data_IF_247524417073
#
_entry.id   IF_247524417073
#
_cell.length_a   1.000
_cell.length_b   1.000
_cell.length_c   1.000
_cell.angle_alpha   90.00
_cell.angle_beta   90.00
_cell.angle_gamma   90.00
#
_symmetry.space_group_name_H-M   'P 1'
#
loop_
_entity.id
_entity.type
_entity.pdbx_description
1 polymer ?
#
# COMPACT_ATOMS: atom_id res chain seq x y z
N UNK A 1 59.74 -30.96 -8.52
CA UNK A 1 60.16 -30.07 -8.01
C UNK A 1 60.17 -28.82 -8.19
N UNK A 2 59.32 -28.08 -7.30
CA UNK A 2 59.53 -27.73 -6.08
C UNK A 2 60.05 -26.32 -5.86
N UNK A 3 58.95 -25.51 -5.34
CA UNK A 3 59.03 -24.67 -4.64
C UNK A 3 58.19 -23.57 -3.83
N UNK A 4 58.36 -22.60 -5.25
CA UNK A 4 57.18 -21.97 -5.63
C UNK A 4 56.11 -22.04 -5.42
N UNK A 5 55.09 -22.43 -5.92
CA UNK A 5 53.62 -23.04 -5.89
C UNK A 5 53.44 -23.85 -4.72
N UNK A 6 54.41 -24.49 -4.40
CA UNK A 6 53.93 -24.56 -2.55
C UNK A 6 54.32 -23.66 -1.75
N UNK A 7 55.14 -22.71 -1.95
CA UNK A 7 55.21 -21.48 -1.06
C UNK A 7 54.27 -20.94 -1.22
N UNK A 8 53.76 -20.28 -2.23
CA UNK A 8 52.89 -19.54 -2.33
C UNK A 8 51.60 -19.82 -1.33
N UNK A 9 51.06 -21.41 -1.32
CA UNK A 9 49.99 -22.00 -0.91
C UNK A 9 49.91 -22.42 0.57
N UNK A 10 51.48 -21.84 1.11
CA UNK A 10 51.42 -22.01 2.57
C UNK A 10 51.76 -21.21 3.23
N UNK A 11 51.29 -19.88 2.68
CA UNK A 11 51.27 -18.53 3.31
C UNK A 11 49.75 -18.77 4.06
N UNK A 12 49.29 -19.60 5.08
CA UNK A 12 48.58 -19.76 6.25
C UNK A 12 48.40 -18.26 7.07
N UNK A 13 48.20 -17.06 6.62
CA UNK A 13 47.85 -16.10 7.20
C UNK A 13 47.08 -16.60 8.61
N UNK A 14 47.71 -16.73 9.49
CA UNK A 14 47.34 -17.34 10.65
C UNK A 14 46.33 -16.15 11.23
N UNK A 15 45.00 -16.27 11.28
CA UNK A 15 43.77 -15.37 11.53
C UNK A 15 44.33 -14.71 13.06
N UNK A 16 45.08 -15.60 14.01
CA UNK A 16 45.50 -15.48 14.78
C UNK A 16 46.22 -14.07 14.88
N UNK A 17 47.20 -14.34 14.21
CA UNK A 17 48.27 -13.24 14.11
C UNK A 17 47.78 -11.79 13.72
N UNK A 18 47.02 -11.85 12.41
CA UNK A 18 46.15 -11.26 11.98
C UNK A 18 45.20 -9.99 13.46
N UNK A 19 44.49 -11.05 14.22
CA UNK A 19 43.63 -10.15 15.09
C UNK A 19 45.12 -9.84 16.28
N UNK A 20 45.72 -10.20 17.05
CA UNK A 20 46.74 -10.48 17.94
C UNK A 20 47.62 -8.93 17.42
N UNK A 21 47.99 -9.02 16.26
CA UNK A 21 48.50 -7.25 15.77
C UNK A 21 47.82 -6.45 15.50
N UNK A 22 46.47 -6.53 15.48
CA UNK A 22 45.52 -5.61 15.52
C UNK A 22 44.82 -4.88 16.65
N UNK A 23 44.67 -6.59 17.81
CA UNK A 23 43.73 -5.74 19.04
C UNK A 23 44.83 -5.65 19.76
N UNK A 24 46.39 -6.13 19.72
CA UNK A 24 47.01 -5.84 20.93
C UNK A 24 48.19 -4.87 20.35
N UNK A 25 47.63 -3.73 19.87
CA UNK A 25 48.78 -2.33 19.62
C UNK A 25 48.33 -1.00 20.25
N UNK A 26 48.73 -1.41 21.45
CA UNK A 26 48.84 0.00 22.61
C UNK A 26 48.85 0.95 22.13
N UNK A 27 49.42 1.59 20.82
CA UNK A 27 50.13 2.73 20.14
C UNK A 27 49.01 3.61 20.83
N UNK A 28 47.86 3.75 20.89
CA UNK A 28 46.74 5.12 21.07
C UNK A 28 46.24 5.19 22.60
N UNK A 29 46.31 4.00 23.42
CA UNK A 29 46.05 3.89 24.55
C UNK A 29 45.82 5.88 25.51
N UNK A 30 47.23 6.18 25.04
CA UNK A 30 46.77 7.78 26.12
C UNK A 30 46.99 8.73 25.12
N UNK A 31 46.60 8.70 23.83
CA UNK A 31 45.99 10.07 22.89
C UNK A 31 44.82 10.39 23.46
N UNK A 32 43.88 9.85 23.90
CA UNK A 32 42.45 10.20 23.16
C UNK A 32 41.78 9.67 25.24
N UNK A 33 41.62 10.63 25.80
CA UNK A 33 40.63 10.64 27.20
C UNK A 33 38.81 10.78 27.12
N UNK A 34 38.68 9.83 27.04
CA UNK A 34 36.92 9.61 26.79
C UNK A 34 36.42 10.97 28.07
N UNK A 35 35.49 11.63 27.41
CA UNK A 35 34.86 13.13 27.95
C UNK A 35 33.72 13.17 27.96
N UNK A 36 33.22 14.10 28.45
CA UNK A 36 31.88 14.27 28.48
C UNK A 36 30.73 14.57 27.78
N UNK A 37 31.76 15.39 26.87
CA UNK A 37 31.27 15.75 25.27
C UNK A 37 31.29 14.66 24.50
N UNK A 38 32.42 13.62 24.31
CA UNK A 38 32.15 12.26 23.27
C UNK A 38 30.80 12.01 23.89
N UNK A 39 30.75 11.46 25.38
CA UNK A 39 29.49 10.96 25.63
C UNK A 39 28.01 11.21 25.32
N UNK A 40 28.04 12.77 25.50
CA UNK A 40 26.69 13.64 25.11
C UNK A 40 26.53 13.41 23.38
N UNK A 41 27.60 12.92 22.42
CA UNK A 41 27.53 13.23 20.84
C UNK A 41 27.12 11.48 20.60
N UNK A 42 27.84 10.91 21.54
CA UNK A 42 27.71 9.05 20.97
C UNK A 42 26.44 8.47 21.40
N UNK A 43 25.73 9.07 22.98
CA UNK A 43 24.56 8.19 23.05
C UNK A 43 23.44 8.29 22.24
N UNK A 44 23.34 9.59 21.59
CA UNK A 44 22.05 10.29 20.59
C UNK A 44 22.22 9.42 19.43
N UNK A 45 23.55 9.74 18.96
CA UNK A 45 24.05 9.11 17.63
C UNK A 45 23.49 7.39 17.45
N UNK A 46 23.93 6.38 18.86
CA UNK A 46 24.27 5.45 18.65
C UNK A 46 22.12 5.08 18.89
N UNK A 47 21.39 5.98 19.95
CA UNK A 47 20.42 6.17 19.83
C UNK A 47 19.34 5.47 18.42
N UNK A 48 19.68 6.94 17.50
CA UNK A 48 19.14 6.97 16.72
C UNK A 48 19.45 5.47 15.64
N UNK A 49 20.67 5.43 15.43
CA UNK A 49 21.40 4.30 14.75
C UNK A 49 20.44 3.09 15.13
N UNK A 50 20.15 2.80 16.28
CA UNK A 50 19.62 1.98 16.90
C UNK A 50 17.95 1.59 16.46
N UNK A 51 17.25 2.89 16.26
CA UNK A 51 15.93 3.05 15.92
C UNK A 51 16.17 2.79 14.41
N UNK A 52 16.81 3.69 13.57
CA UNK A 52 16.85 3.26 12.13
C UNK A 52 17.40 1.50 11.86
N UNK A 53 18.06 0.76 12.23
CA UNK A 53 18.61 -0.59 12.70
C UNK A 53 16.77 -1.53 12.88
N UNK A 54 16.12 -0.95 13.92
CA UNK A 54 14.96 -1.61 13.78
C UNK A 54 13.30 -1.22 12.81
N UNK A 55 14.01 -0.19 12.61
CA UNK A 55 12.88 0.17 11.17
C UNK A 55 13.16 -0.23 9.84
N UNK A 56 14.82 -0.96 9.92
CA UNK A 56 14.96 -1.88 8.82
C UNK A 56 14.66 -3.25 8.84
N UNK A 57 15.29 -3.83 10.24
CA UNK A 57 14.73 -4.97 10.42
C UNK A 57 13.42 -5.19 10.16
N UNK A 58 12.34 -4.26 10.26
CA UNK A 58 11.46 -4.24 10.41
C UNK A 58 10.72 -4.54 9.18
N UNK A 59 11.49 -3.67 7.99
CA UNK A 59 11.26 -3.35 6.78
C UNK A 59 11.90 -5.00 5.54
N UNK A 60 13.10 -5.30 6.24
CA UNK A 60 13.42 -6.56 5.83
C UNK A 60 12.30 -7.24 6.45
N UNK A 61 11.78 -7.96 7.39
CA UNK A 61 10.85 -8.88 8.22
C UNK A 61 9.33 -8.35 6.92
N UNK A 62 9.14 -7.55 6.80
CA UNK A 62 7.65 -7.91 5.57
C UNK A 62 8.39 -7.92 4.04
N UNK A 63 9.61 -7.62 4.21
CA UNK A 63 9.91 -7.96 2.71
C UNK A 63 10.42 -9.87 2.22
N UNK A 64 10.77 -10.14 3.71
CA UNK A 64 10.58 -11.52 3.74
C UNK A 64 9.63 -12.39 3.98
N UNK A 65 8.55 -11.96 4.66
CA UNK A 65 7.21 -12.72 5.04
C UNK A 65 6.73 -12.07 3.54
N UNK A 66 6.91 -11.06 2.57
CA UNK A 66 6.39 -10.95 0.62
C UNK A 66 7.09 -12.14 0.35
N UNK A 67 8.18 -12.75 0.31
CA UNK A 67 8.90 -13.66 -0.43
C UNK A 67 8.37 -15.14 -0.09
N UNK A 68 8.41 -15.05 0.78
CA UNK A 68 7.55 -16.70 1.73
C UNK A 68 5.94 -16.82 1.17
N UNK A 69 5.36 -15.79 1.29
CA UNK A 69 3.84 -16.02 1.31
C UNK A 69 3.65 -15.53 -0.22
N UNK A 70 4.18 -14.64 -1.29
CA UNK A 70 4.15 -14.73 -2.21
C UNK A 70 3.11 -15.74 -3.02
N UNK A 71 3.61 -16.65 -3.40
CA UNK A 71 2.96 -18.08 -3.61
C UNK A 71 1.72 -18.25 -3.32
N UNK A 72 1.55 -18.19 -1.83
CA UNK A 72 -0.06 -18.31 -1.55
C UNK A 72 -1.38 -16.90 -2.02
N UNK A 73 -0.90 -16.58 -3.15
CA UNK A 73 -1.90 -15.55 -4.04
C UNK A 73 -2.77 -16.68 -3.95
N UNK A 74 -4.38 -15.79 -4.00
CA UNK A 74 -5.16 -16.93 -4.00
C UNK A 74 -5.55 -17.41 -5.56
N UNK A 75 -5.36 -18.68 -5.94
CA UNK A 75 -5.68 -19.16 -6.83
C UNK A 75 -7.11 -19.17 -7.31
N UNK A 76 -7.85 -19.98 -8.93
CA UNK A 76 -8.79 -19.34 -9.64
C UNK A 76 -9.60 -20.02 -8.15
N UNK A 77 -10.74 -19.11 -8.35
CA UNK A 77 -11.78 -19.43 -7.22
C UNK A 77 -12.57 -20.70 -7.57
N UNK A 78 -12.80 -20.97 -6.03
CA UNK A 78 -13.55 -22.76 -5.88
C UNK A 78 -14.50 -22.86 -6.58
N UNK A 79 -14.82 -22.11 -6.62
CA UNK A 79 -16.80 -21.90 -7.66
C UNK A 79 -16.85 -20.86 -8.53
N UNK A 80 -17.66 -20.56 -9.50
CA UNK A 80 -17.83 -19.64 -9.76
C UNK A 80 -19.51 -19.64 -10.02
N UNK A 81 -20.07 -18.50 -9.79
CA UNK A 81 -21.28 -17.90 -9.88
C UNK A 81 -22.23 -18.02 -11.29
N UNK A 82 -22.98 -19.08 -11.47
CA UNK A 82 -24.19 -19.52 -12.12
C UNK A 82 -24.74 -18.35 -13.07
N UNK A 83 -25.25 -17.54 -12.26
CA UNK A 83 -26.04 -16.28 -12.68
C UNK A 83 -25.34 -15.25 -12.00
N UNK A 84 -24.85 -13.90 -11.87
CA UNK A 84 -24.00 -13.17 -11.77
C UNK A 84 -24.71 -12.49 -11.02
N UNK A 85 -24.16 -12.31 -9.40
CA UNK A 85 -25.34 -11.28 -8.62
C UNK A 85 -24.87 -9.69 -8.84
N UNK A 86 -25.84 -9.11 -8.05
CA UNK A 86 -25.97 -7.50 -8.51
C UNK A 86 -24.86 -7.09 -7.72
N UNK A 87 -23.99 -5.93 -7.99
CA UNK A 87 -23.15 -5.53 -7.21
C UNK A 87 -23.18 -4.01 -7.29
N UNK A 88 -23.36 -3.34 -6.05
CA UNK A 88 -22.98 -1.74 -5.97
C UNK A 88 -21.95 -1.33 -5.64
N UNK A 89 -20.75 -0.10 -6.44
CA UNK A 89 -19.90 0.16 -6.42
C UNK A 89 -20.16 1.53 -5.62
N UNK A 90 -19.42 1.60 -4.36
CA UNK A 90 -19.21 3.36 -3.66
C UNK A 90 -17.67 3.56 -4.29
N UNK A 91 -18.08 5.31 -4.34
CA UNK A 91 -17.11 5.69 -4.58
C UNK A 91 -16.78 7.36 -3.43
N UNK A 92 -16.24 6.64 -2.52
CA UNK A 92 -16.80 7.52 -1.41
C UNK A 92 -15.38 8.73 -1.61
N UNK A 93 -15.99 10.18 -1.87
CA UNK A 93 -14.71 11.28 -2.57
C UNK A 93 -15.34 12.54 -1.36
N UNK A 94 -13.86 13.04 -1.10
CA UNK A 94 -13.69 13.99 -0.10
C UNK A 94 -12.71 15.49 -1.16
N UNK A 95 -13.15 16.67 -1.63
CA UNK A 95 -12.00 17.46 -2.13
C UNK A 95 -11.61 16.61 -3.75
N UNK A 96 -11.75 15.92 -4.31
CA UNK A 96 -11.34 14.87 -5.30
C UNK A 96 -12.16 15.67 -6.96
N UNK A 97 -12.40 16.71 -6.70
CA UNK A 97 -12.86 17.17 -8.64
C UNK A 97 -12.05 16.97 -9.87
N UNK A 98 -10.23 16.61 -9.70
CA UNK A 98 -9.83 16.25 -10.58
C UNK A 98 -10.02 14.68 -10.79
N UNK A 99 -10.16 13.91 -10.23
CA UNK A 99 -9.72 12.41 -10.03
C UNK A 99 -11.64 11.49 -10.42
N UNK A 100 -12.73 12.44 -10.01
CA UNK A 100 -13.92 11.64 -10.43
C UNK A 100 -14.31 11.35 -11.29
N UNK A 101 -14.05 12.13 -12.51
CA UNK A 101 -14.46 11.85 -14.15
C UNK A 101 -14.03 10.98 -14.49
N UNK A 102 -12.29 9.94 -13.97
CA UNK A 102 -11.66 9.11 -14.42
C UNK A 102 -11.84 7.87 -13.55
N UNK A 103 -12.35 8.13 -12.81
CA UNK A 103 -13.23 7.35 -11.97
C UNK A 103 -14.26 6.46 -12.00
N UNK A 104 -15.13 7.61 -12.12
CA UNK A 104 -16.72 6.96 -12.72
C UNK A 104 -16.70 6.22 -14.00
N UNK A 105 -15.56 6.89 -15.12
CA UNK A 105 -15.17 6.11 -16.18
C UNK A 105 -14.62 5.11 -15.91
N UNK A 106 -13.78 4.33 -15.52
CA UNK A 106 -13.44 3.64 -14.88
C UNK A 106 -14.31 2.07 -14.78
N UNK A 107 -15.08 2.97 -13.43
CA UNK A 107 -15.98 1.83 -13.31
C UNK A 107 -17.20 1.18 -14.21
N UNK A 108 -17.98 2.22 -15.07
CA UNK A 108 -18.69 2.26 -15.95
C UNK A 108 -18.08 1.76 -17.28
N UNK A 109 -16.93 0.92 -17.49
CA UNK A 109 -15.83 0.31 -18.09
C UNK A 109 -15.71 -1.38 -17.71
N UNK A 110 -15.74 -1.29 -16.50
CA UNK A 110 -15.83 -3.29 -15.97
C UNK A 110 -16.68 -3.88 -17.10
N UNK A 111 -16.05 -5.14 -16.46
CA UNK A 111 -16.56 -6.32 -17.69
C UNK A 111 -17.49 -6.56 -17.10
N UNK A 112 -18.80 -6.12 -16.59
CA UNK A 112 -19.76 -6.67 -16.09
C UNK A 112 -21.01 -5.82 -16.56
N UNK A 113 -22.29 -6.89 -16.25
CA UNK A 113 -23.68 -6.49 -16.86
C UNK A 113 -24.09 -5.35 -16.38
N UNK A 114 -24.40 -4.44 -17.01
CA UNK A 114 -24.95 -3.01 -16.76
C UNK A 114 -26.09 -3.27 -15.70
N UNK A 115 -27.17 -4.03 -16.30
CA UNK A 115 -28.20 -3.96 -15.36
C UNK A 115 -28.02 -4.52 -14.01
N UNK A 116 -26.88 -5.21 -13.86
CA UNK A 116 -26.54 -6.06 -12.68
C UNK A 116 -25.38 -5.35 -11.22
N UNK A 117 -25.44 -3.82 -11.93
CA UNK A 117 -24.21 -3.03 -11.69
C UNK A 117 -25.02 -1.69 -11.49
N UNK A 118 -24.43 -1.36 -10.17
CA UNK A 118 -24.89 0.54 -9.48
C UNK A 118 -23.47 1.07 -9.14
N UNK A 119 -23.82 2.30 -9.18
CA UNK A 119 -22.87 2.95 -8.64
C UNK A 119 -23.37 4.11 -8.12
N UNK A 120 -22.89 4.37 -6.81
CA UNK A 120 -23.01 5.29 -6.00
C UNK A 120 -21.85 6.12 -5.62
N UNK A 121 -21.86 7.49 -6.10
CA UNK A 121 -20.59 8.41 -5.64
C UNK A 121 -21.33 8.59 -3.91
N UNK A 122 -20.42 8.67 -3.55
CA UNK A 122 -20.78 9.59 -2.03
C UNK A 122 -20.19 10.67 -1.91
N UNK A 123 -20.62 11.85 -1.41
CA UNK A 123 -19.76 13.06 -1.31
C UNK A 123 -19.89 13.86 -0.02
N UNK A 124 -19.19 13.79 0.49
CA UNK A 124 -18.53 14.70 1.96
C UNK A 124 -17.75 16.19 1.53
N UNK A 125 -17.63 16.18 0.54
CA UNK A 125 -16.85 17.91 -0.05
C UNK A 125 -17.96 18.91 0.24
N UNK A 126 -17.03 20.29 0.57
CA UNK A 126 -17.28 21.44 0.95
C UNK A 126 -17.49 22.80 0.12
N UNK A 127 -16.41 21.95 -1.31
CA UNK A 127 -16.12 23.08 -1.98
C UNK A 127 -16.76 22.56 -3.29
N UNK A 128 -16.37 23.11 -4.79
CA UNK A 128 -16.87 23.33 -5.81
C UNK A 128 -16.88 21.93 -6.14
N UNK A 129 -16.37 20.45 -5.51
CA UNK A 129 -16.35 19.02 -6.20
C UNK A 129 -17.74 18.66 -6.18
N UNK A 130 -18.83 19.24 -5.32
CA UNK A 130 -20.04 19.09 -5.32
C UNK A 130 -20.62 19.10 -6.82
N UNK A 131 -20.74 20.32 -7.26
CA UNK A 131 -21.18 20.37 -8.49
C UNK A 131 -20.83 20.05 -9.44
N UNK A 132 -19.23 19.71 -9.64
CA UNK A 132 -18.63 18.33 -10.59
C UNK A 132 -18.73 17.56 -10.54
N UNK A 133 -19.04 16.80 -9.24
CA UNK A 133 -19.52 15.39 -9.26
C UNK A 133 -20.97 15.38 -9.54
N UNK A 134 -21.94 16.11 -9.03
CA UNK A 134 -23.17 15.98 -9.98
C UNK A 134 -23.58 16.20 -11.42
N UNK A 135 -22.50 17.46 -11.45
CA UNK A 135 -22.75 17.10 -13.37
C UNK A 135 -21.98 16.06 -13.98
N UNK A 136 -21.30 15.26 -13.60
CA UNK A 136 -20.47 13.77 -14.20
C UNK A 136 -21.54 12.89 -14.04
N UNK A 137 -22.07 13.16 -12.61
CA UNK A 137 -23.08 11.84 -12.45
C UNK A 137 -24.32 11.91 -13.23
N UNK A 138 -24.84 13.25 -13.42
CA UNK A 138 -25.92 13.34 -14.74
C UNK A 138 -25.69 13.02 -16.09
N UNK A 139 -24.46 13.34 -16.48
CA UNK A 139 -23.73 13.25 -17.43
C UNK A 139 -24.03 11.75 -18.37
N UNK A 140 -23.61 10.85 -16.95
CA UNK A 140 -23.27 9.36 -16.71
C UNK A 140 -24.80 8.90 -17.16
N UNK A 141 -25.58 9.12 -16.35
CA UNK A 141 -26.54 9.03 -16.30
C UNK A 141 -27.26 8.77 -17.27
N UNK A 142 -27.62 10.22 -18.30
CA UNK A 142 -27.83 10.34 -19.70
C UNK A 142 -27.89 9.40 -20.46
N UNK A 143 -26.13 8.95 -20.13
CA UNK A 143 -25.53 7.84 -21.21
C UNK A 143 -26.26 6.94 -20.56
N UNK A 144 -26.75 6.60 -19.89
CA UNK A 144 -27.83 5.11 -19.43
C UNK A 144 -27.33 4.65 -18.69
N UNK A 145 -26.23 4.89 -17.35
CA UNK A 145 -25.65 4.10 -16.52
C UNK A 145 -26.23 4.26 -15.25
N UNK A 146 -26.23 3.17 -14.86
CA UNK A 146 -26.80 3.46 -13.25
C UNK A 146 -26.30 4.11 -12.09
N UNK A 147 -25.95 5.03 -12.01
CA UNK A 147 -25.04 6.03 -11.58
C UNK A 147 -26.47 6.97 -10.16
N UNK A 148 -26.07 6.59 -8.81
CA UNK A 148 -26.57 7.81 -8.08
C UNK A 148 -25.53 8.71 -7.42
N UNK A 149 -25.78 9.85 -7.19
CA UNK A 149 -25.08 10.54 -6.82
C UNK A 149 -25.80 11.35 -5.41
N UNK A 150 -25.02 11.14 -4.04
CA UNK A 150 -25.27 11.46 -2.45
C UNK A 150 -24.56 12.17 -2.28
N UNK A 151 -25.02 13.39 -1.48
CA UNK A 151 -24.12 14.72 -0.95
C UNK A 151 -24.52 14.47 0.41
N UNK A 152 -23.58 14.17 0.95
CA UNK A 152 -23.55 14.55 2.86
C UNK A 152 -23.51 15.66 3.16
N UNK A 153 -24.45 16.74 4.02
CA UNK A 153 -23.99 17.80 4.88
C UNK A 153 -23.16 17.92 6.51
N UNK A 154 -23.24 16.52 6.73
CA UNK A 154 -22.54 16.03 7.49
C UNK A 154 -21.75 15.16 7.69
N UNK A 155 -20.01 15.81 8.11
CA UNK A 155 -18.82 15.13 7.61
C UNK A 155 -19.30 13.88 9.52
N UNK A 156 -19.73 13.71 10.00
CA UNK A 156 -20.05 12.25 11.16
C UNK A 156 -19.89 10.99 10.53
N UNK A 157 -18.70 10.06 11.12
CA UNK A 157 -17.82 9.11 10.68
C UNK A 157 -16.82 8.87 9.48
N UNK A 158 -17.07 10.25 8.67
CA UNK A 158 -16.02 10.71 7.97
C UNK A 158 -16.26 9.92 6.74
N UNK A 159 -15.46 8.66 6.27
CA UNK A 159 -15.68 8.09 5.40
C UNK A 159 -16.32 6.45 5.22
N UNK A 160 -16.59 6.41 6.65
CA UNK A 160 -16.95 5.29 7.07
C UNK A 160 -18.27 5.30 7.30
N UNK A 161 -19.05 6.97 7.89
CA UNK A 161 -19.89 7.41 7.68
C UNK A 161 -20.76 7.41 6.14
N UNK A 162 -19.96 8.23 5.23
CA UNK A 162 -20.53 8.30 4.16
C UNK A 162 -20.51 6.52 3.59
N UNK A 163 -20.32 5.41 3.66
CA UNK A 163 -20.44 4.47 2.66
C UNK A 163 -21.45 3.81 4.29
N UNK A 164 -21.44 3.94 5.19
CA UNK A 164 -22.58 3.42 6.28
C UNK A 164 -23.97 3.73 5.43
N UNK A 165 -24.19 5.25 4.82
CA UNK A 165 -25.25 6.16 4.67
C UNK A 165 -25.50 5.23 3.13
N UNK A 166 -24.78 4.88 2.22
CA UNK A 166 -24.77 4.10 0.75
C UNK A 166 -25.14 3.09 1.04
N UNK A 167 -24.72 1.89 2.23
CA UNK A 167 -25.05 1.14 2.28
C UNK A 167 -26.79 0.76 2.45
N UNK A 168 -27.25 1.43 2.96
CA UNK A 168 -28.55 1.82 3.05
C UNK A 168 -29.34 1.95 2.35
N UNK A 169 -28.99 1.99 0.89
CA UNK A 169 -29.71 2.43 -0.31
C UNK A 169 -29.26 1.36 -1.60
N UNK A 170 -27.88 0.55 -0.68
CA UNK A 170 -27.23 -0.24 -1.82
C UNK A 170 -28.21 -1.38 -2.51
N UNK A 171 -28.33 -1.40 -3.55
CA UNK A 171 -29.22 -2.87 -3.93
C UNK A 171 -28.54 -4.22 -4.24
N UNK A 172 -27.20 -4.48 -4.42
CA UNK A 172 -26.30 -5.22 -4.85
C UNK A 172 -26.35 -6.33 -3.36
N UNK A 173 -26.20 -7.70 -4.02
CA UNK A 173 -25.66 -8.28 -3.33
C UNK A 173 -24.28 -8.52 -2.65
N UNK A 174 -23.48 -8.05 -3.33
CA UNK A 174 -22.08 -7.42 -2.59
C UNK A 174 -22.13 -6.07 -2.99
N UNK A 175 -20.94 -5.48 -2.36
CA UNK A 175 -20.85 -3.88 -2.34
C UNK A 175 -19.08 -4.02 -2.82
N UNK A 176 -18.37 -3.59 -3.82
CA UNK A 176 -17.32 -2.83 -4.13
C UNK A 176 -17.19 -1.38 -3.49
N UNK A 177 -15.94 -1.30 -2.91
CA UNK A 177 -15.20 0.20 -2.69
C UNK A 177 -14.38 0.55 -3.48
N UNK A 178 -13.96 1.53 -3.76
CA UNK A 178 -13.05 1.91 -4.70
C UNK A 178 -12.90 3.55 -3.85
N UNK A 179 -11.46 3.75 -3.61
CA UNK A 179 -10.67 4.80 -3.36
C UNK A 179 -10.96 6.18 -4.35
N UNK A 180 -11.09 7.58 -4.26
CA UNK A 180 -11.38 8.54 -5.34
C UNK A 180 -10.44 8.30 -6.58
N UNK A 181 -8.39 7.66 -5.83
CA UNK A 181 -8.04 8.07 -6.75
C UNK A 181 -7.19 6.72 -7.46
N UNK A 182 -8.17 5.45 -6.95
CA UNK A 182 -8.26 4.12 -7.49
C UNK A 182 -8.61 4.23 -9.07
N UNK A 183 -8.24 3.59 -10.00
CA UNK A 183 -8.63 3.67 -11.39
C UNK A 183 -8.48 1.91 -11.66
N UNK A 184 -9.93 1.13 -11.20
CA UNK A 184 -9.89 0.04 -11.56
C UNK A 184 -9.54 -0.98 -12.71
N UNK A 185 -8.96 -1.99 -13.08
CA UNK A 185 -8.94 -2.45 -14.28
C UNK A 185 -10.33 -3.84 -14.67
N UNK A 186 -10.65 -3.31 -16.02
CA UNK A 186 -11.85 -3.71 -16.68
C UNK A 186 -11.85 -5.39 -15.86
N UNK A 187 -11.02 -5.81 -15.93
CA UNK A 187 -11.66 -7.63 -15.25
C UNK A 187 -11.42 -7.41 -14.06
N UNK A 188 -11.34 -6.75 -13.34
CA UNK A 188 -10.95 -6.42 -11.95
C UNK A 188 -12.16 -6.90 -11.11
N UNK A 189 -13.74 -6.75 -11.52
CA UNK A 189 -14.72 -7.40 -11.02
C UNK A 189 -14.82 -8.79 -11.17
N UNK A 190 -14.73 -9.07 -12.06
CA UNK A 190 -14.56 -10.65 -12.59
C UNK A 190 -13.66 -11.44 -12.27
N UNK A 191 -12.43 -11.28 -11.64
CA UNK A 191 -11.65 -11.68 -11.08
C UNK A 191 -11.91 -11.96 -9.41
N UNK A 192 -12.90 -10.95 -8.67
CA UNK A 192 -13.06 -11.25 -7.57
C UNK A 192 -14.38 -11.37 -6.60
N UNK A 193 -15.50 -11.51 -7.74
CA UNK A 193 -16.60 -11.58 -7.42
C UNK A 193 -17.06 -13.35 -7.68
N UNK A 194 -16.27 -13.99 -7.96
CA UNK A 194 -16.04 -15.60 -8.16
C UNK A 194 -15.70 -16.34 -6.89
#
# INVERSE_FOLDING_TARGET
>A
MNTAILALLQQKHDLRHYLRYHYGDHTFEHLYRWNWFDTSLLIPYFVVMVILAFYGLHRYQLVYLYYKHRKNAVGEPQRRFERLPRVTIQLPIFNEQFVIDRLIEACTRLHYPRELLDIQVLDDSTDETKEVAANICDRYRALGYPIYYLHRTNRHGFKAGALDEGLKIAQGEFVAIFDADFVPPREWLMQVIH
#
